data_IF_044708285536
#
_entry.id   IF_044708285536
#
_cell.length_a   1.000
_cell.length_b   1.000
_cell.length_c   1.000
_cell.angle_alpha   90.00
_cell.angle_beta   90.00
_cell.angle_gamma   90.00
#
_symmetry.space_group_name_H-M   'P 1'
#
loop_
_entity.id
_entity.type
_entity.pdbx_description
1 polymer ?
2 non-polymer ?
3 non-polymer ?
4 water ?
#
# COMPACT_ATOMS: atom_id res chain seq x y z
N UNK A 1 7.61 -15.75 -8.19
CA UNK A 1 7.55 -15.29 -6.79
C UNK A 1 6.49 -14.22 -6.63
N UNK A 2 6.67 -13.08 -7.20
CA UNK A 2 5.77 -11.91 -7.00
C UNK A 2 4.65 -11.90 -8.07
N UNK A 3 4.68 -12.80 -9.05
CA UNK A 3 3.97 -12.55 -10.32
C UNK A 3 2.46 -12.46 -10.16
N UNK A 4 1.87 -13.14 -9.20
CA UNK A 4 0.40 -13.04 -9.09
C UNK A 4 -0.05 -11.65 -8.58
N UNK A 5 0.88 -10.85 -8.00
CA UNK A 5 0.57 -9.49 -7.57
C UNK A 5 0.58 -8.50 -8.72
N UNK A 6 1.17 -8.86 -9.86
CA UNK A 6 1.40 -7.86 -10.91
C UNK A 6 0.11 -7.50 -11.58
N UNK A 7 -0.02 -6.26 -11.99
CA UNK A 7 -1.14 -5.77 -12.75
C UNK A 7 -1.74 -4.54 -12.15
N UNK A 8 -2.96 -4.24 -12.61
CA UNK A 8 -3.69 -3.04 -12.24
C UNK A 8 -4.86 -3.46 -11.34
N UNK A 9 -4.98 -2.81 -10.21
CA UNK A 9 -5.91 -3.16 -9.12
C UNK A 9 -6.71 -1.95 -8.73
N UNK A 10 -8.00 -2.14 -8.49
CA UNK A 10 -8.88 -1.03 -8.12
C UNK A 10 -9.46 -1.28 -6.74
N UNK A 11 -9.53 -0.25 -5.92
CA UNK A 11 -10.06 -0.40 -4.55
C UNK A 11 -11.58 -0.66 -4.63
N UNK A 12 -12.01 -1.71 -3.93
CA UNK A 12 -13.43 -2.08 -3.87
C UNK A 12 -13.96 -2.20 -2.43
N UNK A 13 -13.15 -1.98 -1.40
CA UNK A 13 -13.61 -2.02 -0.02
C UNK A 13 -12.56 -1.43 0.87
N UNK A 14 -12.94 -0.78 1.95
CA UNK A 14 -11.96 -0.25 2.89
C UNK A 14 -12.56 -0.29 4.30
N UNK A 15 -11.79 -0.88 5.21
CA UNK A 15 -12.16 -0.94 6.63
C UNK A 15 -11.07 -0.30 7.45
N UNK A 16 -11.45 0.66 8.30
CA UNK A 16 -10.60 1.27 9.30
C UNK A 16 -9.46 2.14 8.69
N UNK A 17 -9.61 2.63 7.47
CA UNK A 17 -8.55 3.49 6.93
C UNK A 17 -8.48 4.79 7.72
N UNK A 18 -9.61 5.34 8.17
CA UNK A 18 -9.52 6.54 8.98
C UNK A 18 -8.73 6.31 10.24
N UNK A 19 -8.94 5.16 10.93
CA UNK A 19 -8.16 4.84 12.13
C UNK A 19 -6.67 4.85 11.80
N UNK A 20 -6.30 4.22 10.71
CA UNK A 20 -4.88 4.13 10.30
C UNK A 20 -4.32 5.53 10.04
N UNK A 21 -5.02 6.30 9.24
CA UNK A 21 -4.55 7.66 8.93
C UNK A 21 -4.43 8.50 10.19
N UNK A 22 -5.43 8.41 11.06
CA UNK A 22 -5.40 9.20 12.29
C UNK A 22 -4.20 8.81 13.13
N UNK A 23 -3.89 7.52 13.22
CA UNK A 23 -2.75 7.05 13.99
C UNK A 23 -1.44 7.65 13.47
N UNK A 24 -1.35 7.83 12.15
CA UNK A 24 -0.20 8.46 11.52
C UNK A 24 -0.22 9.98 11.66
N UNK A 25 -1.25 10.60 12.22
CA UNK A 25 -1.29 12.04 12.35
C UNK A 25 -1.81 12.78 11.13
N UNK A 26 -2.45 12.11 10.21
CA UNK A 26 -3.03 12.76 9.04
C UNK A 26 -4.18 13.68 9.49
N UNK A 27 -4.22 14.88 8.99
CA UNK A 27 -5.25 15.86 9.31
C UNK A 27 -6.64 15.51 8.87
N UNK A 28 -7.65 16.08 9.54
CA UNK A 28 -9.01 15.66 9.31
C UNK A 28 -9.46 15.89 7.88
N UNK A 29 -8.99 16.97 7.23
CA UNK A 29 -9.49 17.28 5.87
C UNK A 29 -8.94 16.29 4.87
N UNK A 30 -7.67 15.92 5.05
CA UNK A 30 -7.08 14.89 4.20
C UNK A 30 -7.74 13.55 4.45
N UNK A 31 -8.02 13.19 5.71
CA UNK A 31 -8.71 11.91 5.97
C UNK A 31 -10.08 11.92 5.30
N UNK A 32 -10.73 13.06 5.35
CA UNK A 32 -12.06 13.20 4.77
C UNK A 32 -12.02 12.90 3.26
N UNK A 33 -11.11 13.50 2.48
CA UNK A 33 -10.96 13.22 1.05
C UNK A 33 -10.59 11.77 0.83
N UNK A 34 -9.59 11.31 1.57
CA UNK A 34 -9.09 9.93 1.42
C UNK A 34 -10.18 8.91 1.64
N UNK A 35 -11.12 9.15 2.51
CA UNK A 35 -12.19 8.19 2.83
C UNK A 35 -13.12 8.00 1.64
N UNK A 36 -13.12 8.92 0.67
CA UNK A 36 -14.00 8.83 -0.50
C UNK A 36 -13.22 8.56 -1.78
N UNK A 37 -11.95 8.32 -1.66
CA UNK A 37 -11.10 8.09 -2.83
C UNK A 37 -11.01 6.58 -3.06
N UNK A 38 -10.94 6.23 -4.35
CA UNK A 38 -10.73 4.81 -4.71
C UNK A 38 -9.51 4.72 -5.59
N UNK A 39 -8.35 4.51 -5.03
CA UNK A 39 -7.17 4.51 -5.85
C UNK A 39 -7.09 3.27 -6.75
N UNK A 40 -6.23 3.43 -7.72
CA UNK A 40 -5.75 2.37 -8.59
C UNK A 40 -4.31 2.08 -8.24
N UNK A 41 -3.97 0.83 -7.99
CA UNK A 41 -2.59 0.43 -7.74
C UNK A 41 -2.11 -0.40 -8.92
N UNK A 42 -0.94 -0.04 -9.44
CA UNK A 42 -0.35 -0.73 -10.57
C UNK A 42 0.98 -1.29 -10.07
N UNK A 43 1.17 -2.59 -10.20
CA UNK A 43 2.40 -3.26 -9.77
C UNK A 43 3.01 -3.89 -11.00
N UNK A 44 4.23 -3.49 -11.34
CA UNK A 44 4.93 -3.99 -12.53
C UNK A 44 6.33 -4.42 -12.12
N UNK A 45 6.89 -5.36 -12.90
CA UNK A 45 8.29 -5.73 -12.67
C UNK A 45 9.09 -5.60 -13.95
N UNK A 46 10.36 -5.25 -13.80
CA UNK A 46 11.38 -5.38 -14.87
C UNK A 46 12.59 -6.10 -14.22
N UNK A 47 12.78 -7.37 -14.51
CA UNK A 47 13.82 -8.10 -13.81
C UNK A 47 13.54 -8.08 -12.33
N UNK A 48 14.55 -7.72 -11.56
CA UNK A 48 14.46 -7.70 -10.11
C UNK A 48 13.85 -6.42 -9.58
N UNK A 49 13.46 -5.51 -10.41
CA UNK A 49 12.94 -4.22 -9.93
C UNK A 49 11.41 -4.21 -10.06
N UNK A 50 10.78 -3.93 -8.92
CA UNK A 50 9.35 -3.73 -8.91
C UNK A 50 9.03 -2.25 -8.86
N UNK A 51 7.97 -1.85 -9.54
CA UNK A 51 7.46 -0.50 -9.46
C UNK A 51 6.00 -0.57 -9.05
N UNK A 52 5.65 0.18 -8.02
CA UNK A 52 4.30 0.22 -7.44
C UNK A 52 3.81 1.63 -7.53
N UNK A 53 2.80 1.86 -8.36
CA UNK A 53 2.15 3.15 -8.56
C UNK A 53 0.80 3.13 -7.88
N UNK A 54 0.48 4.22 -7.19
CA UNK A 54 -0.84 4.39 -6.59
C UNK A 54 -1.39 5.70 -7.13
N UNK A 55 -2.52 5.63 -7.83
CA UNK A 55 -3.09 6.76 -8.54
C UNK A 55 -4.47 7.09 -8.00
N UNK A 56 -4.74 8.38 -7.86
CA UNK A 56 -6.08 8.81 -7.47
C UNK A 56 -6.33 10.21 -7.91
N UNK A 57 -7.59 10.64 -7.69
CA UNK A 57 -7.98 12.02 -7.87
C UNK A 57 -7.37 12.97 -6.86
N UNK A 58 -6.80 12.53 -5.80
CA UNK A 58 -6.27 13.36 -4.71
C UNK A 58 -4.75 13.42 -4.72
N UNK A 59 -4.15 12.26 -4.73
CA UNK A 59 -2.70 12.13 -4.56
C UNK A 59 -2.26 10.93 -5.33
N UNK A 60 -1.05 11.00 -5.87
CA UNK A 60 -0.40 9.93 -6.58
C UNK A 60 0.95 9.64 -5.94
N UNK A 61 1.36 8.39 -5.96
CA UNK A 61 2.70 7.98 -5.53
C UNK A 61 3.26 6.97 -6.51
N UNK A 62 4.59 6.83 -6.48
CA UNK A 62 5.29 5.78 -7.20
C UNK A 62 6.56 5.45 -6.44
N UNK A 63 6.80 4.16 -6.26
CA UNK A 63 8.05 3.67 -5.71
C UNK A 63 8.60 2.58 -6.61
N UNK A 64 9.93 2.47 -6.67
CA UNK A 64 10.61 1.34 -7.28
C UNK A 64 11.59 0.76 -6.29
N UNK A 65 11.70 -0.56 -6.28
CA UNK A 65 12.53 -1.23 -5.30
C UNK A 65 12.89 -2.62 -5.77
N UNK A 66 14.00 -3.15 -5.27
CA UNK A 66 14.27 -4.61 -5.31
C UNK A 66 13.81 -5.27 -4.02
N UNK A 67 13.23 -6.47 -4.11
CA UNK A 67 12.85 -7.18 -2.92
C UNK A 67 14.08 -7.36 -2.07
N UNK A 68 13.91 -7.12 -0.77
CA UNK A 68 14.95 -7.39 0.21
C UNK A 68 16.05 -6.37 0.26
N UNK A 69 15.89 -5.21 -0.39
CA UNK A 69 16.91 -4.16 -0.39
C UNK A 69 16.24 -2.88 0.09
N UNK A 70 16.78 -2.27 1.12
CA UNK A 70 16.20 -1.05 1.67
C UNK A 70 16.22 0.08 0.65
N UNK A 71 15.20 0.94 0.71
CA UNK A 71 15.10 2.11 -0.16
C UNK A 71 14.52 3.25 0.64
N UNK A 72 14.86 4.49 0.28
CA UNK A 72 14.22 5.69 0.79
C UNK A 72 12.89 5.91 0.12
N UNK A 73 11.88 6.32 0.90
CA UNK A 73 10.54 6.54 0.39
C UNK A 73 9.99 7.79 1.05
N UNK A 74 9.22 8.56 0.28
CA UNK A 74 8.43 9.68 0.82
C UNK A 74 6.97 9.33 0.57
N UNK A 75 6.24 9.09 1.66
CA UNK A 75 4.91 8.52 1.57
C UNK A 75 3.90 9.57 1.12
N UNK A 76 2.66 9.12 0.88
CA UNK A 76 1.60 9.99 0.42
C UNK A 76 1.31 11.12 1.41
N UNK A 77 1.54 10.83 2.69
CA UNK A 77 1.34 11.80 3.81
C UNK A 77 2.65 12.50 4.17
N UNK A 78 3.65 12.43 3.27
CA UNK A 78 4.92 13.19 3.40
C UNK A 78 5.87 12.69 4.50
N UNK A 79 5.72 11.46 4.96
CA UNK A 79 6.75 10.90 5.85
C UNK A 79 7.94 10.47 5.02
N UNK A 80 9.14 10.76 5.53
CA UNK A 80 10.39 10.30 4.92
C UNK A 80 10.86 9.09 5.70
N UNK A 81 10.75 7.93 5.05
CA UNK A 81 10.90 6.65 5.71
C UNK A 81 11.98 5.81 5.06
N UNK A 82 12.47 4.84 5.79
CA UNK A 82 13.33 3.77 5.29
C UNK A 82 12.47 2.55 5.10
N UNK A 83 12.44 2.03 3.90
CA UNK A 83 11.51 0.96 3.51
C UNK A 83 12.22 -0.28 3.05
N UNK A 84 11.54 -1.41 3.22
CA UNK A 84 11.99 -2.67 2.63
C UNK A 84 10.75 -3.47 2.32
N UNK A 85 10.76 -4.15 1.19
CA UNK A 85 9.65 -5.02 0.75
C UNK A 85 10.21 -6.42 0.57
N UNK A 86 9.53 -7.42 1.09
CA UNK A 86 9.96 -8.81 0.98
C UNK A 86 8.73 -9.66 0.72
N UNK A 87 8.95 -10.88 0.28
CA UNK A 87 7.93 -11.90 0.26
C UNK A 87 8.06 -12.76 1.49
N UNK A 88 6.94 -12.97 2.17
CA UNK A 88 6.93 -13.69 3.45
C UNK A 88 5.64 -14.48 3.48
N UNK A 89 5.73 -15.79 3.42
CA UNK A 89 4.52 -16.59 3.42
C UNK A 89 3.66 -16.33 2.20
N UNK A 90 4.27 -15.95 1.10
CA UNK A 90 3.54 -15.60 -0.13
C UNK A 90 2.92 -14.21 -0.10
N UNK A 91 3.12 -13.45 0.96
CA UNK A 91 2.59 -12.10 1.09
C UNK A 91 3.71 -11.11 0.75
N UNK A 92 3.32 -10.02 0.14
CA UNK A 92 4.27 -8.96 -0.12
C UNK A 92 4.25 -8.05 1.11
N UNK A 93 5.32 -8.00 1.93
CA UNK A 93 5.38 -7.28 3.21
C UNK A 93 6.26 -6.05 3.03
N UNK A 94 5.67 -4.88 3.18
CA UNK A 94 6.37 -3.59 3.07
C UNK A 94 6.45 -3.00 4.46
N UNK A 95 7.67 -2.83 4.99
CA UNK A 95 7.92 -2.27 6.29
C UNK A 95 8.53 -0.87 6.12
N UNK A 96 7.95 0.13 6.76
CA UNK A 96 8.45 1.52 6.77
C UNK A 96 8.89 1.85 8.17
N UNK A 97 10.05 2.51 8.28
CA UNK A 97 10.65 2.92 9.55
C UNK A 97 10.97 4.40 9.50
N UNK A 98 10.64 5.14 10.54
CA UNK A 98 11.00 6.56 10.63
C UNK A 98 10.84 6.99 12.09
N UNK A 99 11.74 7.80 12.58
CA UNK A 99 11.59 8.37 13.93
C UNK A 99 11.38 7.26 14.98
N UNK A 100 11.94 6.07 14.77
CA UNK A 100 11.73 4.95 15.68
C UNK A 100 10.37 4.27 15.54
N UNK A 101 9.50 4.82 14.75
CA UNK A 101 8.16 4.25 14.46
C UNK A 101 8.29 3.24 13.33
N UNK A 102 7.27 2.40 13.21
CA UNK A 102 7.15 1.47 12.12
C UNK A 102 5.69 1.39 11.68
N UNK A 103 5.50 1.07 10.40
CA UNK A 103 4.19 0.65 9.90
C UNK A 103 4.43 -0.43 8.88
N UNK A 104 3.49 -1.37 8.79
CA UNK A 104 3.55 -2.42 7.81
C UNK A 104 2.38 -2.33 6.86
N UNK A 105 2.67 -2.62 5.60
CA UNK A 105 1.70 -2.68 4.50
C UNK A 105 1.82 -4.05 3.93
N UNK A 106 0.87 -4.95 4.21
CA UNK A 106 1.00 -6.36 3.85
C UNK A 106 -0.04 -6.66 2.79
N UNK A 107 0.39 -7.20 1.65
CA UNK A 107 -0.50 -7.57 0.56
C UNK A 107 -0.54 -9.08 0.41
N UNK A 108 -1.73 -9.58 0.22
CA UNK A 108 -1.89 -11.00 -0.09
C UNK A 108 -3.03 -11.17 -1.04
N UNK A 109 -2.99 -12.33 -1.63
CA UNK A 109 -4.02 -12.69 -2.60
C UNK A 109 -4.93 -13.70 -1.99
N UNK A 110 -6.20 -13.43 -1.97
CA UNK A 110 -7.25 -14.35 -1.45
C UNK A 110 -8.34 -14.38 -2.51
N UNK A 111 -8.58 -15.59 -3.03
CA UNK A 111 -9.65 -15.84 -4.03
C UNK A 111 -9.51 -14.84 -5.18
N UNK A 112 -8.27 -14.51 -5.55
CA UNK A 112 -8.04 -13.60 -6.69
C UNK A 112 -8.08 -12.11 -6.42
N UNK A 113 -8.43 -11.73 -5.19
CA UNK A 113 -8.47 -10.32 -4.76
C UNK A 113 -7.20 -10.03 -3.98
N UNK A 114 -6.80 -8.79 -4.05
CA UNK A 114 -5.60 -8.34 -3.33
C UNK A 114 -6.05 -7.65 -2.04
N UNK A 115 -5.62 -8.21 -0.92
CA UNK A 115 -5.98 -7.68 0.40
C UNK A 115 -4.75 -6.99 0.97
N UNK A 116 -4.89 -5.70 1.24
CA UNK A 116 -3.85 -4.87 1.82
C UNK A 116 -4.20 -4.62 3.28
N UNK A 117 -3.33 -5.03 4.18
CA UNK A 117 -3.50 -4.79 5.61
C UNK A 117 -2.45 -3.78 6.05
N UNK A 118 -2.91 -2.69 6.62
CA UNK A 118 -2.10 -1.55 7.06
C UNK A 118 -2.13 -1.48 8.58
N UNK A 119 -0.97 -1.58 9.24
CA UNK A 119 -0.92 -1.58 10.71
C UNK A 119 0.01 -0.48 11.16
N UNK A 120 -0.45 0.38 12.05
CA UNK A 120 0.39 1.38 12.71
C UNK A 120 -0.16 1.54 14.13
N UNK A 121 0.71 1.51 15.11
CA UNK A 121 0.20 1.55 16.48
C UNK A 121 -0.70 0.37 16.72
N UNK A 122 -1.90 0.60 17.18
CA UNK A 122 -2.89 -0.46 17.32
C UNK A 122 -3.84 -0.51 16.16
N UNK A 123 -3.80 0.47 15.24
CA UNK A 123 -4.76 0.55 14.15
C UNK A 123 -4.44 -0.49 13.09
N UNK A 124 -5.50 -1.16 12.64
CA UNK A 124 -5.39 -2.17 11.61
C UNK A 124 -6.46 -1.89 10.57
N UNK A 125 -6.03 -1.58 9.35
CA UNK A 125 -6.91 -1.29 8.23
C UNK A 125 -6.81 -2.38 7.19
N UNK A 126 -7.93 -2.77 6.61
CA UNK A 126 -7.95 -3.76 5.56
C UNK A 126 -8.60 -3.18 4.34
N UNK A 127 -7.86 -3.18 3.23
CA UNK A 127 -8.36 -2.65 1.95
C UNK A 127 -8.32 -3.76 0.92
N UNK A 128 -9.39 -3.86 0.17
CA UNK A 128 -9.51 -4.91 -0.83
C UNK A 128 -9.51 -4.31 -2.22
N UNK A 129 -8.70 -4.88 -3.09
CA UNK A 129 -8.54 -4.44 -4.46
C UNK A 129 -8.92 -5.58 -5.39
N UNK A 130 -9.54 -5.29 -6.51
CA UNK A 130 -9.90 -6.25 -7.57
C UNK A 130 -9.11 -5.95 -8.81
N UNK A 131 -8.74 -6.99 -9.52
CA UNK A 131 -7.89 -6.84 -10.69
C UNK A 131 -8.67 -6.21 -11.80
N UNK A 132 -8.08 -5.25 -12.50
CA UNK A 132 -8.53 -4.71 -13.77
C UNK A 132 -7.92 -5.51 -14.94
N UNK A 133 -8.77 -5.77 -15.92
CA UNK A 133 -8.48 -6.55 -17.14
C UNK A 133 -7.49 -5.75 -17.94
#
# INVERSE_FOLDING_TARGET
>A
MVDAFLGTWKLVDSKNFDDYMKSLGVGFATRQVASMTKPTTIIEKNGDILTLKTHSTFKNTEISFKLGVEFDETTADDRKVKSIVTLDGGKLVHLQKWDGQETTLVRELIDGKLILTLTHGTAVCTRTYEKEA
#
